data_IF_933412772407
#
_entry.id   IF_933412772407
#
_cell.length_a   1.000
_cell.length_b   1.000
_cell.length_c   1.000
_cell.angle_alpha   90.00
_cell.angle_beta   90.00
_cell.angle_gamma   90.00
#
_symmetry.space_group_name_H-M   'P 1'
#
loop_
_entity.id
_entity.type
_entity.pdbx_description
1 polymer ?
#
# COMPACT_ATOMS: atom_id res chain seq x y z
N UNK A 1 -25.41 14.58 -0.27
CA UNK A 1 -24.46 13.52 0.19
C UNK A 1 -23.34 13.69 -0.14
N UNK A 2 -22.31 13.91 1.10
CA UNK A 2 -20.93 14.01 1.00
C UNK A 2 -20.32 12.83 0.03
N UNK A 3 -19.65 12.58 -1.43
CA UNK A 3 -18.66 11.40 -1.12
C UNK A 3 -17.40 11.33 -0.54
N UNK A 4 -18.15 10.39 0.73
CA UNK A 4 -17.09 9.94 1.57
C UNK A 4 -15.79 9.57 0.78
N UNK A 5 -14.70 10.23 0.94
CA UNK A 5 -13.49 10.64 0.07
C UNK A 5 -12.87 9.23 0.63
N UNK A 6 -13.05 8.38 1.66
CA UNK A 6 -12.82 6.92 2.15
C UNK A 6 -12.19 6.25 0.66
N UNK A 7 -10.42 6.80 1.02
CA UNK A 7 -9.16 6.18 0.41
C UNK A 7 -9.99 5.04 0.17
N UNK A 8 -9.99 3.98 -0.65
CA UNK A 8 -9.92 2.60 -0.96
C UNK A 8 -8.95 1.87 -1.35
N UNK A 9 -7.54 1.69 -0.23
CA UNK A 9 -6.23 1.69 -0.73
C UNK A 9 -6.25 -0.09 -0.60
N UNK A 10 -6.29 -0.54 -1.70
CA UNK A 10 -5.88 -2.00 -2.03
C UNK A 10 -4.35 -2.45 -2.24
N UNK A 11 -4.48 -3.65 -1.01
CA UNK A 11 -2.52 -4.15 -1.66
C UNK A 11 -2.43 -4.73 -2.29
N UNK A 12 -1.73 -5.41 -3.08
CA UNK A 12 -1.40 -6.55 -4.05
C UNK A 12 0.03 -6.64 -3.83
N UNK A 13 -0.02 -8.27 -3.22
CA UNK A 13 1.47 -8.62 -3.27
C UNK A 13 1.56 -9.91 -4.50
N UNK A 14 2.64 -9.71 -4.83
CA UNK A 14 3.47 -10.03 -6.23
C UNK A 14 4.57 -10.69 -6.55
N UNK A 15 5.05 -12.18 -6.48
CA UNK A 15 6.56 -12.25 -6.89
C UNK A 15 7.08 -11.22 -7.50
N UNK A 16 8.03 -11.39 -7.47
CA UNK A 16 9.73 -10.45 -8.35
C UNK A 16 9.53 -11.07 -9.56
N UNK A 17 9.78 -10.08 -10.70
CA UNK A 17 9.42 -10.71 -11.72
C UNK A 17 11.69 -10.56 -11.96
N UNK A 18 12.00 -9.82 -11.53
CA UNK A 18 13.06 -9.81 -10.93
C UNK A 18 14.13 -10.60 -10.55
N UNK A 19 13.46 -10.89 -9.18
CA UNK A 19 14.11 -11.89 -8.14
C UNK A 19 13.39 -12.93 -7.71
N UNK A 20 13.89 -13.97 -8.55
CA UNK A 20 12.56 -15.36 -8.10
C UNK A 20 12.99 -15.75 -6.85
N UNK A 21 11.66 -15.96 -6.28
CA UNK A 21 11.85 -16.51 -4.78
C UNK A 21 11.36 -15.01 -3.73
N UNK A 22 11.64 -13.92 -4.63
CA UNK A 22 11.21 -12.52 -3.52
C UNK A 22 9.70 -12.48 -3.88
N UNK A 23 9.44 -11.42 -3.45
CA UNK A 23 8.13 -10.89 -3.24
C UNK A 23 8.03 -9.31 -2.79
N UNK A 24 7.73 -8.85 -3.75
CA UNK A 24 6.93 -7.42 -3.79
C UNK A 24 5.29 -7.12 -3.39
N UNK A 25 5.44 -5.49 -2.94
CA UNK A 25 3.88 -5.47 -2.79
C UNK A 25 3.88 -4.02 -3.35
N UNK A 26 2.45 -3.36 -3.56
CA UNK A 26 1.82 -2.34 -4.29
C UNK A 26 0.87 -2.41 -3.73
N UNK A 27 0.62 -0.82 -2.99
CA UNK A 27 -0.70 0.08 -2.63
C UNK A 27 -1.15 0.87 -3.60
N UNK A 28 -2.62 0.25 -4.20
CA UNK A 28 -3.32 0.92 -5.38
C UNK A 28 -5.06 1.82 -4.59
N UNK A 29 -4.76 2.82 -4.60
CA UNK A 29 -6.17 3.90 -4.66
C UNK A 29 -6.83 3.73 -5.64
N UNK A 30 -8.02 2.80 -5.44
CA UNK A 30 -9.30 2.71 -6.78
C UNK A 30 -8.57 2.72 -8.02
N UNK A 31 -7.92 1.74 -8.06
CA UNK A 31 -6.73 1.15 -9.63
C UNK A 31 -5.58 2.25 -9.61
N UNK A 32 -5.36 3.17 -9.02
CA UNK A 32 -3.76 3.94 -9.26
C UNK A 32 -3.19 3.31 -8.47
N UNK A 33 -1.92 3.59 -8.83
CA UNK A 33 -0.54 2.93 -8.00
C UNK A 33 -0.14 4.35 -7.03
N UNK A 34 -0.49 3.83 -5.96
CA UNK A 34 -0.39 4.98 -4.96
C UNK A 34 1.30 5.23 -3.89
N UNK A 35 1.79 3.75 -3.86
CA UNK A 35 3.19 3.57 -3.00
C UNK A 35 3.55 1.64 -3.20
N UNK A 36 4.61 1.70 -3.77
CA UNK A 36 4.83 0.52 -4.10
C UNK A 36 6.47 -0.35 -2.78
N UNK A 37 6.83 -1.48 -3.10
CA UNK A 37 7.82 -1.96 -2.53
C UNK A 37 8.99 -1.65 -3.72
N UNK A 38 9.75 -0.90 -3.81
CA UNK A 38 11.18 -1.08 -4.31
C UNK A 38 12.06 -2.05 -4.23
N UNK A 39 12.06 -2.66 -2.71
CA UNK A 39 12.37 -3.67 -2.49
C UNK A 39 11.79 -5.19 -2.29
N UNK A 40 12.45 -5.64 -3.00
CA UNK A 40 11.82 -7.27 -2.63
C UNK A 40 12.07 -8.35 -1.34
N UNK A 41 10.79 -8.41 -0.55
CA UNK A 41 10.88 -9.44 0.06
C UNK A 41 11.16 -11.01 0.43
N UNK A 42 11.40 -11.64 1.26
CA UNK A 42 11.62 -12.94 1.15
C UNK A 42 10.51 -14.03 0.89
N UNK A 43 9.22 -13.38 1.84
CA UNK A 43 8.01 -14.14 1.94
C UNK A 43 6.90 -12.86 1.39
N UNK A 44 5.68 -13.77 0.89
CA UNK A 44 4.38 -12.95 1.00
C UNK A 44 3.69 -12.37 1.85
N UNK A 45 3.85 -12.69 2.88
CA UNK A 45 3.55 -12.71 4.46
C UNK A 45 4.40 -11.39 5.10
N UNK A 46 5.25 -11.20 4.64
CA UNK A 46 6.30 -10.28 5.04
C UNK A 46 5.85 -9.10 4.35
N UNK A 47 6.08 -8.92 2.64
CA UNK A 47 5.26 -8.24 1.88
C UNK A 47 4.45 -7.71 2.47
N UNK A 48 2.93 -8.36 2.61
CA UNK A 48 1.81 -8.14 3.28
C UNK A 48 1.73 -7.06 4.25
N UNK A 49 2.61 -7.46 5.19
CA UNK A 49 2.33 -7.00 6.53
C UNK A 49 2.69 -5.80 6.29
N UNK A 50 4.10 -5.34 5.79
CA UNK A 50 4.80 -4.52 5.71
C UNK A 50 3.79 -3.81 4.35
N UNK A 51 3.07 -3.99 3.69
CA UNK A 51 2.35 -2.89 2.70
C UNK A 51 0.45 -2.74 3.37
N UNK A 52 0.43 -3.62 4.42
CA UNK A 52 -0.63 -3.08 5.58
C UNK A 52 -0.32 -1.92 6.28
N UNK A 53 0.88 -2.12 7.11
CA UNK A 53 1.41 -0.84 8.32
C UNK A 53 1.34 0.08 7.23
N UNK A 54 1.94 0.29 5.91
CA UNK A 54 1.71 1.35 5.60
C UNK A 54 0.78 1.72 4.68
N UNK A 55 -0.16 1.24 4.48
CA UNK A 55 -1.95 1.79 4.23
C UNK A 55 -2.14 1.98 5.40
N UNK A 56 -2.03 1.85 6.77
CA UNK A 56 -2.19 2.69 8.06
C UNK A 56 -2.02 3.97 8.02
N UNK A 57 -0.56 4.05 7.68
CA UNK A 57 0.01 5.17 7.59
C UNK A 57 -0.14 6.21 6.81
N UNK A 58 -0.69 5.29 5.44
CA UNK A 58 -1.43 6.47 4.36
C UNK A 58 -3.01 7.03 4.93
N UNK A 59 -3.76 5.95 5.75
CA UNK A 59 -5.16 6.91 6.10
C UNK A 59 -4.88 8.06 7.31
N UNK A 60 -3.57 7.45 8.21
CA UNK A 60 -3.40 8.81 8.91
C UNK A 60 -2.37 9.78 8.60
N UNK A 61 -2.58 9.74 7.26
CA UNK A 61 -1.74 11.19 6.36
C UNK A 61 -2.48 11.99 6.17
N UNK A 62 -3.78 10.98 5.28
CA UNK A 62 -4.97 11.67 5.16
C UNK A 62 -6.06 11.92 5.58
N UNK A 63 -5.77 12.52 7.36
CA UNK A 63 -6.66 13.00 7.41
C UNK A 63 -6.26 14.56 7.33
N UNK A 64 -6.97 15.56 7.23
CA UNK A 64 -6.47 17.03 6.78
C UNK A 64 -6.35 17.54 7.80
N UNK A 65 -4.65 18.00 7.50
CA UNK A 65 -4.58 18.38 8.60
C UNK A 65 -5.27 20.26 8.86
N UNK A 66 -6.13 20.06 9.61
CA UNK A 66 -7.49 21.58 10.71
C UNK A 66 -6.01 22.18 11.02
N UNK A 67 -5.06 22.38 10.64
CA UNK A 67 -4.02 23.29 11.40
C UNK A 67 -4.96 24.73 11.17
N UNK A 68 -5.68 25.03 12.55
CA UNK A 68 -6.22 26.59 13.08
C UNK A 68 -5.79 27.26 12.91
#
# INVERSE_FOLDING_TARGET
MGANGGHLYTVEVRPSRHDPGRFTWAIRDRGKLVRGSYRPHASEGVARAVALAEVERLIGHDEPQNDG
#
